data_IF_756955678816
#
_entry.id   IF_756955678816
#
_cell.length_a   1.000
_cell.length_b   1.000
_cell.length_c   1.000
_cell.angle_alpha   90.00
_cell.angle_beta   90.00
_cell.angle_gamma   90.00
#
_symmetry.space_group_name_H-M   'P 1'
#
loop_
_entity.id
_entity.type
_entity.pdbx_description
1 polymer ?
#
# COMPACT_ATOMS: atom_id res chain seq x y z
N UNK A 1 37.20 19.90 14.19
CA UNK A 1 38.62 19.62 14.37
C UNK A 1 38.23 17.94 14.09
N UNK A 2 37.30 17.47 14.71
CA UNK A 2 37.49 16.26 14.91
C UNK A 2 36.68 15.49 13.59
N UNK A 3 36.22 16.28 12.35
CA UNK A 3 35.67 15.83 11.47
C UNK A 3 36.36 15.21 10.31
N UNK A 4 37.76 16.39 10.29
CA UNK A 4 38.63 15.53 9.32
C UNK A 4 39.65 14.13 9.55
N UNK A 5 39.06 13.79 10.22
CA UNK A 5 39.87 12.23 10.79
C UNK A 5 38.76 11.17 10.21
N UNK A 6 39.76 10.26 9.84
CA UNK A 6 38.99 8.92 9.21
C UNK A 6 38.25 8.29 10.22
N UNK A 7 37.27 7.48 10.05
CA UNK A 7 35.86 6.88 10.61
C UNK A 7 37.00 5.51 11.63
N UNK A 8 38.19 5.11 10.89
CA UNK A 8 39.02 4.08 11.74
C UNK A 8 40.00 4.35 12.64
N UNK A 9 40.11 6.16 12.66
CA UNK A 9 41.07 7.05 13.67
C UNK A 9 40.11 7.13 14.61
N UNK A 10 38.84 7.77 14.45
CA UNK A 10 37.87 8.51 15.56
C UNK A 10 37.66 7.01 16.16
N UNK A 11 37.04 5.87 15.38
CA UNK A 11 37.00 4.88 16.34
C UNK A 11 37.97 4.03 17.35
N UNK A 12 39.44 4.18 16.99
CA UNK A 12 40.67 4.13 17.55
C UNK A 12 40.50 5.26 19.02
N UNK A 13 40.58 6.43 17.97
CA UNK A 13 40.51 7.53 19.40
C UNK A 13 39.93 7.24 21.02
N UNK A 14 38.85 6.78 20.25
CA UNK A 14 37.75 6.53 21.25
C UNK A 14 37.56 5.48 21.91
N UNK A 15 38.07 4.09 21.58
CA UNK A 15 38.67 2.84 22.29
C UNK A 15 39.50 3.13 23.14
N UNK A 16 40.65 3.81 22.80
CA UNK A 16 41.93 4.76 23.31
C UNK A 16 41.48 5.40 24.65
N UNK A 17 40.34 6.36 24.44
CA UNK A 17 39.54 7.54 25.69
C UNK A 17 38.94 6.60 26.38
N UNK A 18 38.36 5.36 26.16
CA UNK A 18 37.31 4.46 26.60
C UNK A 18 38.68 3.52 27.88
N UNK A 19 39.99 3.45 27.44
CA UNK A 19 40.91 2.58 28.10
C UNK A 19 41.28 3.27 29.14
N UNK A 20 41.74 5.02 28.76
CA UNK A 20 42.29 6.06 29.44
C UNK A 20 41.17 6.22 30.59
N UNK A 21 40.15 6.39 30.31
CA UNK A 21 38.94 6.45 30.83
C UNK A 21 38.64 5.27 32.05
N UNK A 22 38.78 3.79 31.64
CA UNK A 22 38.91 2.71 32.55
C UNK A 22 39.76 2.91 33.57
N UNK A 23 41.15 2.90 33.16
CA UNK A 23 42.30 3.17 33.91
C UNK A 23 42.76 4.17 35.19
N UNK A 24 41.95 5.68 34.47
CA UNK A 24 41.94 6.63 35.33
C UNK A 24 40.61 6.88 36.58
N UNK A 25 39.95 5.46 36.45
CA UNK A 25 38.66 5.46 37.00
C UNK A 25 39.46 4.09 38.44
N UNK A 26 40.39 3.45 37.73
CA UNK A 26 40.53 2.32 38.24
C UNK A 26 42.09 3.02 39.43
N UNK A 27 42.65 3.77 38.87
CA UNK A 27 43.80 4.84 39.35
C UNK A 27 42.69 5.30 40.97
N UNK A 28 42.20 6.14 40.09
CA UNK A 28 41.59 6.92 40.99
C UNK A 28 40.85 6.21 42.06
N UNK A 29 40.21 5.10 41.81
CA UNK A 29 39.40 4.00 42.76
C UNK A 29 40.96 3.53 43.95
N UNK A 30 41.58 3.41 43.46
CA UNK A 30 42.90 2.90 44.29
C UNK A 30 43.86 4.57 44.92
N UNK A 31 43.53 5.71 44.47
CA UNK A 31 44.03 6.09 45.77
C UNK A 31 43.13 7.15 46.44
N UNK A 32 41.91 6.92 46.23
CA UNK A 32 40.90 6.58 47.66
C UNK A 32 41.32 6.00 48.37
N UNK A 33 41.25 4.72 47.82
CA UNK A 33 41.78 3.22 48.78
C UNK A 33 42.65 4.37 49.42
N UNK A 34 44.03 4.39 48.82
CA UNK A 34 44.80 4.59 49.99
C UNK A 34 44.83 5.79 50.99
N UNK A 35 44.35 6.92 50.50
CA UNK A 35 44.06 8.16 51.21
C UNK A 35 43.22 7.50 52.60
N UNK A 36 42.01 6.41 52.66
CA UNK A 36 41.59 6.06 53.64
C UNK A 36 42.26 4.71 53.95
N UNK A 37 43.35 4.47 53.56
CA UNK A 37 44.17 3.67 54.50
C UNK A 37 44.51 3.22 55.69
N UNK A 38 44.16 4.59 56.31
CA UNK A 38 44.65 4.32 57.91
C UNK A 38 43.19 3.60 58.73
N UNK A 39 42.41 3.45 58.01
CA UNK A 39 41.60 2.11 58.73
C UNK A 39 41.39 0.69 58.45
N UNK A 40 42.69 0.49 57.73
CA UNK A 40 42.86 -1.04 57.63
C UNK A 40 42.53 -1.52 55.98
N UNK A 41 43.05 -2.46 55.16
CA UNK A 41 42.92 -2.66 53.92
C UNK A 41 41.46 -2.90 53.87
N UNK A 42 40.79 -3.96 54.56
CA UNK A 42 40.03 -3.98 54.53
C UNK A 42 38.84 -3.27 53.95
N UNK A 43 38.83 -2.16 54.53
CA UNK A 43 37.50 -1.49 54.69
C UNK A 43 37.92 -0.49 53.38
N UNK A 44 38.95 -0.22 52.85
CA UNK A 44 39.13 0.44 51.51
C UNK A 44 39.19 -0.24 50.07
N UNK A 45 39.01 -1.55 50.61
CA UNK A 45 38.55 -2.45 49.42
C UNK A 45 37.51 -2.09 49.17
N UNK A 46 36.29 -2.70 49.63
CA UNK A 46 34.97 -2.73 49.50
C UNK A 46 34.32 -1.48 48.94
N UNK A 47 34.03 0.14 49.05
CA UNK A 47 34.48 1.12 47.92
C UNK A 47 34.85 0.88 46.69
N UNK A 48 36.27 1.10 46.46
CA UNK A 48 36.79 0.38 45.26
C UNK A 48 36.64 -0.60 44.47
N UNK A 49 36.02 -1.57 45.16
CA UNK A 49 35.36 -2.76 44.14
C UNK A 49 33.98 -1.84 43.90
N UNK A 50 32.91 -1.29 44.40
CA UNK A 50 31.77 -0.51 44.15
C UNK A 50 31.97 0.53 43.05
N UNK A 51 32.95 1.36 43.32
CA UNK A 51 33.72 2.27 41.95
C UNK A 51 33.76 1.68 40.37
N UNK A 52 34.50 0.57 40.93
CA UNK A 52 35.12 -0.42 39.39
C UNK A 52 33.46 -0.88 38.48
N UNK A 53 32.96 -1.65 39.54
CA UNK A 53 32.21 -2.23 39.72
C UNK A 53 30.53 -1.86 38.76
N UNK A 54 30.55 -0.27 39.51
CA UNK A 54 29.68 0.28 38.98
C UNK A 54 30.29 2.10 37.58
N UNK A 55 31.03 1.86 38.24
CA UNK A 55 31.72 3.19 37.19
C UNK A 55 32.34 2.46 35.98
N UNK A 56 32.90 1.34 35.57
CA UNK A 56 33.26 0.55 34.47
C UNK A 56 31.90 0.00 33.31
N UNK A 57 30.81 -0.34 34.48
CA UNK A 57 29.61 -0.65 33.40
C UNK A 57 29.15 0.69 32.96
N UNK A 58 28.51 1.81 33.60
CA UNK A 58 28.19 3.14 33.20
C UNK A 58 29.14 3.94 31.96
N UNK A 59 30.46 3.90 32.57
CA UNK A 59 30.82 4.04 31.15
C UNK A 59 30.77 3.49 30.11
N UNK A 60 30.79 2.19 30.08
CA UNK A 60 30.46 1.75 28.54
C UNK A 60 29.21 1.78 28.50
N UNK A 61 28.52 1.81 29.06
CA UNK A 61 27.20 2.47 28.71
C UNK A 61 26.71 3.88 28.11
N UNK A 62 27.20 4.48 28.89
CA UNK A 62 27.13 6.19 28.22
C UNK A 62 27.91 5.87 27.11
N UNK A 63 29.31 5.42 26.94
CA UNK A 63 29.30 4.92 25.33
C UNK A 63 28.86 4.31 24.62
N UNK A 64 28.20 3.46 24.60
CA UNK A 64 27.70 2.42 23.61
C UNK A 64 26.63 3.80 23.35
N UNK A 65 25.70 4.52 24.67
CA UNK A 65 24.78 5.42 23.80
C UNK A 65 25.30 6.28 23.06
N UNK A 66 26.91 7.12 23.07
CA UNK A 66 27.07 7.69 21.84
C UNK A 66 27.52 7.12 20.62
N UNK A 67 27.72 5.80 20.48
CA UNK A 67 28.20 5.31 19.48
C UNK A 67 26.97 5.33 18.59
N UNK A 68 25.76 4.66 19.27
CA UNK A 68 24.59 4.51 18.77
C UNK A 68 23.70 5.47 18.30
N UNK A 69 23.60 6.62 18.59
CA UNK A 69 23.62 7.93 18.46
C UNK A 69 24.20 8.77 17.39
N UNK A 70 25.62 8.45 17.13
CA UNK A 70 26.11 9.06 16.07
C UNK A 70 26.90 8.13 14.88
N UNK A 71 26.76 7.00 15.25
CA UNK A 71 26.91 6.00 14.13
C UNK A 71 25.90 5.30 14.03
N UNK A 72 25.66 4.16 14.20
CA UNK A 72 24.25 3.07 14.41
C UNK A 72 23.06 3.64 14.10
N UNK A 73 22.90 4.70 14.27
CA UNK A 73 21.07 5.11 13.99
C UNK A 73 21.43 5.98 12.45
N UNK A 74 22.29 6.90 12.06
CA UNK A 74 22.69 7.54 10.85
C UNK A 74 23.21 6.25 9.92
N UNK A 75 23.78 5.29 9.88
CA UNK A 75 23.85 4.64 8.90
C UNK A 75 22.60 3.99 8.68
N UNK A 76 21.91 3.41 9.44
CA UNK A 76 20.46 2.70 9.49
C UNK A 76 19.23 4.06 8.50
N UNK A 77 19.69 4.92 9.22
CA UNK A 77 18.84 5.88 8.34
C UNK A 77 19.15 6.01 6.63
N UNK A 78 20.69 6.29 6.61
CA UNK A 78 21.28 6.37 5.33
C UNK A 78 20.93 5.09 4.54
N UNK A 79 20.94 4.00 4.94
CA UNK A 79 20.89 2.98 4.56
C UNK A 79 19.41 2.69 4.25
N UNK A 80 18.36 3.15 4.84
CA UNK A 80 16.94 3.00 4.39
C UNK A 80 16.67 4.32 3.67
N UNK A 81 17.38 5.24 3.17
CA UNK A 81 17.01 6.50 2.15
C UNK A 81 17.72 6.11 0.96
N UNK A 82 18.84 5.34 1.04
CA UNK A 82 19.40 4.49 -0.09
C UNK A 82 18.54 3.74 -0.87
N UNK A 83 17.78 3.13 0.10
CA UNK A 83 16.93 1.52 -0.56
C UNK A 83 15.55 2.43 -0.96
N UNK A 84 14.88 3.57 -0.57
CA UNK A 84 13.67 4.35 -1.09
C UNK A 84 14.20 4.78 -2.23
N UNK A 85 15.22 5.13 -1.97
CA UNK A 85 15.88 6.26 -3.98
C UNK A 85 16.11 5.17 -4.65
N UNK A 86 16.86 4.08 -4.65
CA UNK A 86 16.89 2.81 -5.37
C UNK A 86 16.07 1.86 -5.94
N UNK A 87 14.61 2.30 -5.32
CA UNK A 87 13.57 1.14 -5.34
C UNK A 87 12.24 2.07 -5.96
N UNK A 88 12.13 3.30 -5.53
CA UNK A 88 10.89 3.90 -5.21
C UNK A 88 11.08 5.54 -6.09
N UNK A 89 12.28 5.63 -6.50
CA UNK A 89 12.49 6.94 -7.48
C UNK A 89 12.35 8.22 -6.95
N UNK A 90 12.65 8.28 -5.17
CA UNK A 90 12.47 9.54 -4.44
C UNK A 90 13.61 10.52 -4.80
N UNK A 91 13.13 11.80 -5.05
CA UNK A 91 13.79 12.77 -5.66
C UNK A 91 14.73 13.74 -4.23
N UNK A 92 13.79 13.33 -2.71
CA UNK A 92 14.34 14.69 -1.92
C UNK A 92 15.70 14.32 -1.56
N UNK A 93 16.03 15.81 -1.48
CA UNK A 93 17.26 16.35 -0.95
C UNK A 93 17.90 15.37 0.59
N UNK A 94 18.89 14.85 0.72
CA UNK A 94 18.87 14.20 1.88
C UNK A 94 20.03 15.28 2.70
N UNK A 95 19.53 15.29 3.91
CA UNK A 95 19.70 15.99 5.32
C UNK A 95 21.23 15.23 5.70
N UNK A 96 22.37 15.89 5.26
CA UNK A 96 23.71 15.86 5.52
C UNK A 96 24.02 15.74 7.17
N UNK A 97 23.06 16.97 7.76
CA UNK A 97 23.46 17.33 9.14
C UNK A 97 23.70 15.81 9.65
N UNK A 98 22.90 14.98 10.37
CA UNK A 98 22.87 13.73 10.56
C UNK A 98 23.53 12.60 10.62
N UNK A 99 24.64 12.83 9.19
CA UNK A 99 25.42 11.72 8.56
C UNK A 99 26.56 12.37 8.94
N UNK A 100 27.15 13.33 9.50
CA UNK A 100 27.88 14.10 9.69
C UNK A 100 29.64 13.49 10.30
N UNK A 101 28.96 12.51 10.92
CA UNK A 101 29.72 11.46 11.68
C UNK A 101 30.26 10.12 10.97
N UNK A 102 30.06 9.97 9.86
CA UNK A 102 30.10 8.77 8.87
C UNK A 102 31.39 8.87 8.07
N UNK A 103 31.87 10.15 8.06
CA UNK A 103 32.94 10.01 7.47
C UNK A 103 32.67 10.22 5.45
N UNK A 104 33.36 9.64 4.69
CA UNK A 104 33.58 9.33 3.60
C UNK A 104 32.84 8.51 2.77
N UNK A 105 31.86 7.75 4.08
CA UNK A 105 30.85 6.83 3.57
C UNK A 105 29.86 7.83 2.65
N UNK A 106 28.91 8.61 3.45
CA UNK A 106 27.89 9.69 2.95
C UNK A 106 28.32 10.11 1.41
N UNK A 107 29.51 11.20 1.16
CA UNK A 107 29.85 11.33 -0.07
C UNK A 107 29.69 10.05 -1.20
N UNK A 108 30.81 9.28 -0.52
CA UNK A 108 30.68 8.25 -1.49
C UNK A 108 28.89 7.19 -1.80
N UNK A 109 28.17 6.99 -0.87
CA UNK A 109 26.52 6.88 -1.33
C UNK A 109 26.44 7.66 -2.36
N UNK A 110 26.44 9.18 -1.86
CA UNK A 110 25.71 10.32 -2.90
C UNK A 110 26.64 9.75 -3.92
N UNK A 111 27.37 9.66 -4.48
CA UNK A 111 27.97 9.50 -5.82
C UNK A 111 27.39 8.58 -6.38
N UNK A 112 27.46 7.64 -5.98
CA UNK A 112 26.70 5.96 -6.11
C UNK A 112 25.37 6.09 -6.74
N UNK A 113 24.43 6.84 -5.87
CA UNK A 113 23.12 6.82 -5.83
C UNK A 113 23.02 8.22 -6.86
N UNK A 114 24.06 9.76 -6.78
CA UNK A 114 23.34 10.10 -8.00
C UNK A 114 23.34 10.00 -9.04
N UNK A 115 25.38 8.95 -9.55
CA UNK A 115 25.08 8.09 -10.22
C UNK A 115 23.93 7.24 -11.35
N UNK A 116 24.02 6.74 -10.08
CA UNK A 116 22.69 5.31 -10.16
C UNK A 116 21.37 6.28 -11.34
N UNK A 117 20.75 6.92 -9.98
CA UNK A 117 19.70 7.99 -10.67
C UNK A 117 20.31 8.82 -11.68
N UNK A 118 20.84 9.31 -12.10
CA UNK A 118 21.01 9.73 -13.72
C UNK A 118 21.39 8.66 -14.95
N UNK A 119 21.68 7.52 -14.24
CA UNK A 119 21.18 6.76 -15.22
C UNK A 119 19.62 5.69 -15.38
N UNK A 120 19.24 5.95 -14.32
CA UNK A 120 17.82 5.28 -13.95
C UNK A 120 17.04 6.29 -14.60
N UNK A 121 17.26 7.76 -14.72
CA UNK A 121 15.98 8.96 -14.99
C UNK A 121 16.32 9.14 -16.64
N UNK A 122 17.65 8.82 -17.04
CA UNK A 122 17.65 8.73 -18.65
C UNK A 122 17.61 7.48 -19.41
N UNK A 123 17.28 6.19 -18.39
CA UNK A 123 16.45 4.80 -18.88
C UNK A 123 15.01 5.37 -18.61
N UNK A 124 14.37 5.76 -17.52
CA UNK A 124 13.26 5.78 -17.32
C UNK A 124 12.65 7.30 -18.17
N UNK A 125 13.04 7.71 -18.29
CA UNK A 125 12.84 8.89 -19.38
C UNK A 125 12.82 8.31 -21.16
N UNK A 126 13.60 7.65 -21.14
CA UNK A 126 13.60 6.68 -22.32
C UNK A 126 12.42 6.01 -22.86
N UNK A 127 12.12 4.67 -21.27
CA UNK A 127 11.01 4.02 -21.17
C UNK A 127 9.70 5.15 -21.62
N UNK A 128 9.73 5.67 -20.46
CA UNK A 128 8.14 6.55 -20.72
C UNK A 128 7.96 7.31 -21.76
N UNK A 129 9.26 8.01 -22.43
CA UNK A 129 9.18 8.35 -23.94
C UNK A 129 8.30 6.99 -25.13
N UNK A 130 8.65 5.90 -25.11
CA UNK A 130 8.58 4.36 -25.55
C UNK A 130 6.92 3.98 -25.30
N UNK A 131 6.68 4.36 -24.03
CA UNK A 131 5.23 3.85 -22.85
C UNK A 131 4.45 4.81 -23.22
N UNK A 132 4.58 6.15 -23.71
CA UNK A 132 3.57 7.18 -23.83
C UNK A 132 3.18 7.51 -25.39
N UNK A 133 4.24 6.88 -26.24
CA UNK A 133 3.94 6.43 -27.99
C UNK A 133 3.04 5.05 -27.58
N UNK A 134 3.70 4.56 -26.88
CA UNK A 134 2.43 3.12 -27.17
C UNK A 134 1.38 3.47 -26.47
N UNK A 135 1.28 4.42 -25.45
CA UNK A 135 -0.18 4.46 -24.61
C UNK A 135 -0.75 5.06 -25.82
N UNK A 136 0.13 6.57 -26.35
CA UNK A 136 -0.72 6.69 -26.79
C UNK A 136 -1.63 6.09 -28.78
N UNK A 137 -0.22 5.25 -29.10
CA UNK A 137 -0.94 4.02 -30.22
C UNK A 137 -1.95 3.40 -29.83
N UNK A 138 -1.88 2.59 -28.52
CA UNK A 138 -3.25 2.03 -27.98
C UNK A 138 -3.99 2.56 -27.71
N UNK A 139 -4.52 4.07 -27.50
CA UNK A 139 -5.61 4.59 -26.96
C UNK A 139 -6.03 5.25 -28.51
N UNK A 140 -5.15 4.97 -29.70
CA UNK A 140 -5.96 5.60 -30.99
C UNK A 140 -6.15 4.18 -31.66
N UNK A 141 -6.13 2.95 -31.45
CA UNK A 141 -6.09 1.45 -31.65
C UNK A 141 -8.05 1.48 -30.91
N UNK A 142 -7.55 1.57 -29.58
CA UNK A 142 -8.79 1.43 -28.91
C UNK A 142 -10.05 2.39 -29.26
N UNK A 143 -9.55 3.84 -29.70
CA UNK A 143 -10.20 4.50 -30.23
C UNK A 143 -11.01 3.77 -31.46
N UNK A 144 -10.35 2.96 -32.52
CA UNK A 144 -10.36 2.65 -33.65
C UNK A 144 -11.67 1.49 -33.51
N UNK A 145 -11.38 1.22 -32.04
CA UNK A 145 -11.99 -0.37 -31.82
C UNK A 145 -13.52 0.34 -31.46
N UNK A 146 -13.92 1.06 -31.23
CA UNK A 146 -14.77 2.15 -30.02
C UNK A 146 -15.74 2.41 -30.99
N UNK A 147 -15.99 2.36 -32.66
CA UNK A 147 -16.90 2.19 -33.45
C UNK A 147 -17.68 1.01 -33.39
N UNK A 148 -17.38 -0.19 -32.58
CA UNK A 148 -18.04 -1.36 -32.89
C UNK A 148 -19.41 -1.37 -31.54
N UNK A 149 -20.75 -1.50 -31.80
CA UNK A 149 -21.39 -1.40 -30.62
C UNK A 149 -21.42 -2.71 -29.97
N UNK A 150 -20.71 -3.73 -29.28
CA UNK A 150 -20.84 -4.63 -28.74
C UNK A 150 -20.05 -4.81 -27.89
N UNK A 151 -20.14 -5.02 -26.91
CA UNK A 151 -19.70 -5.49 -25.33
C UNK A 151 -18.73 -6.40 -25.63
N UNK A 152 -17.42 -6.38 -25.14
CA UNK A 152 -16.39 -7.33 -25.16
C UNK A 152 -16.06 -7.53 -23.39
N UNK A 153 -15.83 -8.60 -23.05
CA UNK A 153 -15.04 -9.42 -21.84
C UNK A 153 -14.16 -10.61 -22.33
N UNK A 154 -12.97 -10.40 -22.01
CA UNK A 154 -11.98 -11.50 -21.99
C UNK A 154 -11.95 -12.40 -20.87
N UNK A 155 -11.91 -13.18 -20.70
CA UNK A 155 -12.12 -14.69 -19.85
C UNK A 155 -11.06 -15.38 -19.83
N UNK A 156 -10.55 -15.93 -18.64
CA UNK A 156 -9.54 -17.11 -18.24
C UNK A 156 -10.40 -18.46 -18.49
N UNK A 157 -9.63 -19.67 -18.83
CA UNK A 157 -10.58 -20.87 -18.41
C UNK A 157 -11.09 -21.18 -16.94
N UNK A 158 -10.74 -20.19 -15.68
CA UNK A 158 -11.23 -20.48 -14.79
C UNK A 158 -12.11 -19.25 -14.46
N UNK A 159 -12.74 -19.00 -15.39
CA UNK A 159 -13.81 -17.72 -15.79
C UNK A 159 -14.00 -16.56 -14.80
N UNK A 160 -12.43 -16.10 -14.63
CA UNK A 160 -12.24 -14.71 -14.38
C UNK A 160 -11.71 -13.54 -15.62
N UNK A 161 -11.80 -12.26 -15.18
CA UNK A 161 -12.10 -11.29 -16.08
C UNK A 161 -10.72 -10.86 -16.24
N UNK A 162 -10.15 -10.87 -17.41
CA UNK A 162 -8.91 -10.41 -17.92
C UNK A 162 -8.69 -8.94 -18.50
N UNK A 163 -10.32 -8.56 -19.17
CA UNK A 163 -10.27 -7.67 -20.03
C UNK A 163 -11.45 -7.10 -20.14
N UNK A 164 -12.47 -5.60 -19.94
CA UNK A 164 -13.37 -5.73 -20.66
C UNK A 164 -13.03 -4.25 -20.84
N UNK A 165 -13.75 -3.77 -22.17
CA UNK A 165 -14.28 -2.42 -22.62
C UNK A 165 -15.01 -1.48 -22.13
N UNK A 166 -15.40 -0.44 -22.35
CA UNK A 166 -16.33 0.53 -21.33
C UNK A 166 -17.91 -0.31 -22.05
N UNK A 167 -17.95 -0.87 -23.15
CA UNK A 167 -19.56 -1.30 -23.59
C UNK A 167 -19.88 -2.19 -22.22
N UNK A 168 -18.82 -3.14 -21.45
CA UNK A 168 -18.63 -4.44 -20.80
C UNK A 168 -19.12 -3.42 -19.51
N UNK A 169 -18.17 -2.33 -19.11
CA UNK A 169 -18.39 -1.63 -17.95
C UNK A 169 -19.63 -1.13 -17.54
N UNK A 170 -20.31 -0.97 -18.54
CA UNK A 170 -21.32 -0.26 -18.30
C UNK A 170 -22.44 -1.38 -18.12
N UNK A 171 -22.11 -2.31 -18.94
CA UNK A 171 -23.20 -3.60 -18.55
C UNK A 171 -23.05 -4.34 -17.31
N UNK A 172 -21.62 -4.54 -16.71
CA UNK A 172 -21.53 -4.98 -15.42
C UNK A 172 -21.78 -4.18 -14.23
N UNK A 173 -21.75 -2.66 -14.44
CA UNK A 173 -22.16 -1.79 -13.41
C UNK A 173 -23.47 -1.54 -13.06
N UNK A 174 -24.32 -1.93 -13.84
CA UNK A 174 -25.53 -2.27 -13.73
C UNK A 174 -25.68 -3.35 -12.74
N UNK A 175 -24.96 -4.44 -12.57
CA UNK A 175 -25.24 -5.52 -11.64
C UNK A 175 -24.17 -5.07 -10.25
N UNK A 176 -22.98 -4.57 -10.34
CA UNK A 176 -21.88 -4.04 -9.80
C UNK A 176 -20.81 -3.42 -10.32
N UNK A 177 -19.69 -3.05 -9.45
CA UNK A 177 -18.72 -2.40 -9.61
C UNK A 177 -17.96 -3.25 -10.68
N UNK A 178 -17.15 -3.09 -11.80
CA UNK A 178 -16.45 -4.14 -12.52
C UNK A 178 -15.09 -3.94 -11.90
N UNK A 179 -14.50 -5.16 -12.68
CA UNK A 179 -13.36 -5.63 -11.56
C UNK A 179 -12.71 -6.87 -12.32
N UNK A 180 -11.53 -6.17 -12.58
CA UNK A 180 -10.11 -7.54 -13.03
C UNK A 180 -10.11 -8.87 -12.28
N UNK A 181 -9.43 -9.72 -12.57
CA UNK A 181 -9.86 -11.05 -11.88
C UNK A 181 -10.53 -11.25 -11.00
N UNK A 182 -12.02 -10.29 -10.97
CA UNK A 182 -13.55 -11.31 -10.34
C UNK A 182 -14.01 -12.43 -11.66
N UNK A 183 -14.60 -13.17 -10.91
CA UNK A 183 -15.43 -13.92 -11.58
C UNK A 183 -16.38 -13.28 -12.38
N UNK A 184 -16.41 -13.83 -13.81
CA UNK A 184 -17.69 -13.28 -14.55
C UNK A 184 -19.09 -14.20 -13.68
N UNK A 185 -19.03 -14.98 -13.06
CA UNK A 185 -20.30 -15.32 -12.06
C UNK A 185 -20.90 -14.75 -10.96
N UNK A 186 -19.37 -13.72 -10.53
CA UNK A 186 -20.24 -12.29 -9.61
C UNK A 186 -21.24 -11.47 -10.38
N UNK A 187 -21.62 -11.43 -12.00
CA UNK A 187 -22.41 -10.59 -12.72
C UNK A 187 -23.38 -11.49 -13.58
N UNK A 188 -23.12 -12.82 -13.97
CA UNK A 188 -23.81 -13.41 -14.26
C UNK A 188 -23.75 -15.04 -13.99
N UNK A 189 -25.27 -15.47 -13.80
CA UNK A 189 -25.67 -16.88 -13.76
C UNK A 189 -24.81 -17.86 -14.05
N UNK A 190 -24.45 -18.67 -13.45
CA UNK A 190 -23.71 -19.86 -13.85
C UNK A 190 -23.79 -20.72 -15.24
N UNK A 191 -25.08 -21.02 -15.16
CA UNK A 191 -25.30 -22.14 -15.88
C UNK A 191 -25.10 -21.67 -17.48
N UNK A 192 -25.91 -19.96 -17.67
CA UNK A 192 -25.52 -19.71 -19.07
C UNK A 192 -23.85 -19.29 -19.69
N UNK A 193 -23.15 -19.19 -18.73
CA UNK A 193 -21.94 -18.86 -19.03
C UNK A 193 -21.30 -20.43 -19.43
N UNK A 194 -21.02 -21.37 -18.33
CA UNK A 194 -21.12 -22.36 -18.46
C UNK A 194 -21.32 -23.61 -19.34
N UNK A 195 -22.55 -23.30 -19.98
CA UNK A 195 -23.09 -24.03 -20.94
C UNK A 195 -22.72 -23.72 -22.37
N UNK A 196 -22.27 -22.38 -22.67
CA UNK A 196 -21.76 -21.34 -23.80
C UNK A 196 -20.37 -22.34 -23.46
N UNK A 197 -19.77 -22.13 -22.92
CA UNK A 197 -18.14 -22.27 -22.58
C UNK A 197 -18.03 -24.03 -23.13
N UNK A 198 -18.92 -24.88 -22.48
CA UNK A 198 -18.45 -26.21 -23.00
C UNK A 198 -18.73 -26.21 -24.19
N UNK A 199 -20.18 -25.79 -24.99
CA UNK A 199 -20.06 -25.85 -26.36
C UNK A 199 -18.77 -25.45 -27.26
N UNK A 200 -18.07 -24.33 -26.44
CA UNK A 200 -17.31 -23.92 -27.35
C UNK A 200 -15.81 -24.90 -27.30
N UNK A 201 -15.80 -25.13 -25.95
CA UNK A 201 -14.48 -26.51 -26.25
C UNK A 201 -14.55 -27.55 -26.64
N UNK A 202 -15.86 -27.60 -27.05
CA UNK A 202 -16.14 -29.21 -27.40
C UNK A 202 -15.99 -28.89 -29.05
N UNK A 203 -16.62 -27.77 -29.46
CA UNK A 203 -16.34 -27.78 -31.15
C UNK A 203 -15.03 -26.92 -31.09
N UNK A 204 -14.54 -26.04 -30.73
CA UNK A 204 -13.71 -25.43 -31.23
C UNK A 204 -13.91 -24.57 -31.97
N UNK A 205 -15.09 -23.70 -31.95
CA UNK A 205 -15.51 -22.87 -32.82
C UNK A 205 -16.98 -21.99 -31.71
N UNK A 206 -17.18 -20.56 -32.39
CA UNK A 206 -18.12 -20.03 -31.71
C UNK A 206 -19.23 -20.34 -31.03
N UNK A 207 -19.92 -20.39 -29.52
CA UNK A 207 -21.04 -20.35 -29.62
C UNK A 207 -21.72 -19.86 -28.72
N UNK A 208 -23.18 -19.48 -29.19
CA UNK A 208 -24.12 -19.08 -27.99
C UNK A 208 -24.32 -18.98 -26.49
N UNK A 209 -24.11 -18.11 -26.30
CA UNK A 209 -25.03 -18.34 -24.88
C UNK A 209 -26.17 -17.18 -24.42
N UNK A 210 -26.91 -17.79 -23.55
CA UNK A 210 -27.59 -17.03 -22.87
C UNK A 210 -27.22 -16.78 -21.20
N UNK A 211 -27.21 -15.29 -21.44
CA UNK A 211 -26.62 -14.65 -19.84
C UNK A 211 -27.71 -13.89 -18.88
N UNK A 212 -28.45 -14.35 -17.70
CA UNK A 212 -28.97 -13.72 -17.09
C UNK A 212 -27.83 -12.95 -15.85
N UNK A 213 -28.08 -12.10 -15.48
CA UNK A 213 -28.00 -11.29 -14.09
C UNK A 213 -28.09 -12.39 -13.30
N UNK A 214 -26.55 -12.02 -12.34
CA UNK A 214 -26.63 -12.39 -10.94
C UNK A 214 -28.02 -12.03 -10.06
N UNK A 215 -29.23 -12.82 -9.73
CA UNK A 215 -30.42 -12.22 -8.93
C UNK A 215 -31.66 -12.18 -10.28
N UNK A 216 -31.52 -12.51 -11.20
CA UNK A 216 -32.46 -13.06 -12.52
C UNK A 216 -33.38 -11.92 -13.13
N UNK A 217 -32.76 -10.34 -12.74
CA UNK A 217 -33.44 -8.99 -12.71
C UNK A 217 -33.64 -9.21 -15.07
N UNK A 218 -32.10 -9.84 -15.54
CA UNK A 218 -32.76 -9.30 -17.19
C UNK A 218 -31.48 -10.31 -17.79
N UNK A 219 -31.82 -10.73 -18.92
CA UNK A 219 -31.09 -11.41 -19.59
C UNK A 219 -30.87 -11.05 -21.04
N UNK A 220 -29.14 -11.65 -21.25
CA UNK A 220 -28.43 -11.02 -22.12
C UNK A 220 -28.44 -12.25 -23.55
N UNK A 221 -28.54 -11.56 -24.97
CA UNK A 221 -28.05 -12.86 -25.82
C UNK A 221 -26.24 -12.50 -25.69
N UNK A 222 -25.74 -12.98 -25.57
CA UNK A 222 -23.87 -13.30 -26.11
C UNK A 222 -23.66 -14.75 -26.81
N UNK A 223 -22.32 -14.34 -27.17
CA UNK A 223 -21.43 -15.12 -28.34
C UNK A 223 -19.74 -15.65 -27.43
N UNK A 224 -19.83 -16.21 -27.08
CA UNK A 224 -18.60 -16.79 -26.67
C UNK A 224 -17.12 -17.42 -27.71
N UNK A 225 -16.07 -16.56 -27.98
CA UNK A 225 -15.45 -17.37 -29.13
C UNK A 225 -13.93 -17.59 -28.64
N UNK A 226 -13.16 -18.57 -29.32
CA UNK A 226 -11.81 -18.57 -28.63
C UNK A 226 -11.08 -17.80 -29.50
N UNK A 227 -9.95 -17.80 -27.84
CA UNK A 227 -8.58 -16.69 -28.35
C UNK A 227 -8.05 -17.31 -28.94
N UNK A 228 -7.65 -18.08 -30.18
CA UNK A 228 -7.05 -18.77 -31.26
C UNK A 228 -6.01 -19.45 -30.55
N UNK A 229 -5.11 -19.55 -30.12
CA UNK A 229 -4.01 -20.22 -29.39
C UNK A 229 -3.96 -19.42 -28.05
N UNK A 230 -4.47 -18.77 -27.52
CA UNK A 230 -4.66 -18.71 -26.07
C UNK A 230 -5.38 -18.75 -25.01
N UNK A 231 -5.14 -19.65 -23.68
CA UNK A 231 -6.06 -19.88 -22.94
C UNK A 231 -7.17 -19.29 -22.60
N UNK A 232 -8.33 -19.41 -22.78
CA UNK A 232 -9.75 -18.62 -22.46
C UNK A 232 -10.52 -18.66 -23.80
N UNK A 233 -11.50 -17.24 -23.20
CA UNK A 233 -12.43 -17.21 -24.14
C UNK A 233 -12.59 -15.87 -23.50
N UNK A 234 -13.23 -15.09 -24.92
CA UNK A 234 -13.57 -14.06 -24.83
C UNK A 234 -15.50 -14.01 -25.26
N UNK A 235 -15.74 -12.82 -24.31
CA UNK A 235 -17.63 -12.80 -24.53
C UNK A 235 -17.95 -11.98 -24.64
N UNK A 236 -18.51 -11.63 -25.77
CA UNK A 236 -19.49 -10.51 -26.42
C UNK A 236 -20.91 -10.54 -26.04
N UNK A 237 -21.46 -9.83 -25.90
CA UNK A 237 -22.48 -9.66 -25.00
C UNK A 237 -23.80 -8.58 -26.48
N UNK A 238 -24.41 -9.05 -27.00
CA UNK A 238 -24.90 -8.39 -28.21
C UNK A 238 -26.37 -7.55 -27.33
N UNK A 239 -26.50 -6.44 -26.61
CA UNK A 239 -27.13 -5.89 -26.39
C UNK A 239 -27.37 -4.47 -27.22
N UNK A 240 -28.35 -4.50 -27.88
CA UNK A 240 -29.26 -3.18 -28.61
C UNK A 240 -29.81 -1.52 -27.93
N UNK A 241 -29.73 -1.68 -26.49
CA UNK A 241 -30.40 -0.77 -25.53
C UNK A 241 -29.37 -0.05 -24.61
N UNK A 242 -27.75 -0.21 -24.65
CA UNK A 242 -26.96 0.52 -23.92
C UNK A 242 -26.56 1.57 -25.17
N UNK A 243 -28.07 2.97 -24.34
CA UNK A 243 -27.98 4.44 -24.77
C UNK A 243 -26.50 5.17 -24.29
N UNK A 244 -25.19 4.35 -25.00
CA UNK A 244 -24.14 5.03 -24.63
C UNK A 244 -24.01 6.93 -25.35
N UNK A 245 -23.38 7.81 -24.73
CA UNK A 245 -23.56 9.09 -25.51
C UNK A 245 -22.15 9.18 -25.98
N UNK A 246 -22.33 9.56 -27.21
CA UNK A 246 -21.16 9.07 -28.63
C UNK A 246 -20.11 9.75 -28.29
N UNK A 247 -19.95 10.53 -26.89
CA UNK A 247 -18.54 11.33 -26.83
C UNK A 247 -18.56 10.61 -25.70
N UNK A 248 -18.89 9.83 -24.67
CA UNK A 248 -18.23 9.01 -23.63
C UNK A 248 -17.42 8.45 -23.95
N UNK A 249 -16.27 8.19 -23.04
CA UNK A 249 -14.67 7.79 -23.18
C UNK A 249 -14.98 6.05 -22.91
N UNK A 250 -14.56 5.49 -23.74
CA UNK A 250 -14.88 4.14 -24.00
C UNK A 250 -13.54 3.40 -23.25
N UNK A 251 -12.28 3.36 -22.53
CA UNK A 251 -11.24 3.07 -22.08
C UNK A 251 -11.09 1.96 -21.88
N UNK A 252 -9.99 0.82 -22.62
CA UNK A 252 -9.98 -0.29 -22.52
C UNK A 252 -9.58 -0.91 -21.40
N UNK A 253 -10.45 -1.62 -20.15
CA UNK A 253 -9.12 -2.16 -18.67
C UNK A 253 -8.67 -3.45 -18.69
N UNK A 254 -7.54 -3.69 -18.59
CA UNK A 254 -7.05 -4.81 -18.97
C UNK A 254 -5.77 -5.12 -18.24
N UNK A 255 -5.55 -6.41 -17.62
CA UNK A 255 -3.94 -6.84 -17.21
C UNK A 255 -4.27 -8.41 -17.88
N UNK A 256 -3.25 -8.78 -18.94
CA UNK A 256 -2.60 -10.31 -19.16
C UNK A 256 -2.31 -10.52 -18.56
N UNK A 257 -1.43 -10.53 -17.97
CA UNK A 257 -0.51 -11.15 -16.68
C UNK A 257 -1.63 -12.28 -15.78
N UNK A 258 -2.82 -12.33 -15.45
CA UNK A 258 -3.77 -12.82 -15.23
C UNK A 258 -4.19 -14.00 -16.02
N UNK A 259 -3.79 -14.19 -17.03
CA UNK A 259 -3.92 -15.31 -17.83
C UNK A 259 -3.24 -16.32 -17.55
N UNK A 260 -2.12 -15.95 -17.13
CA UNK A 260 -0.75 -17.42 -16.95
C UNK A 260 -0.90 -17.52 -14.92
N UNK A 261 -1.93 -16.75 -14.46
CA UNK A 261 -1.79 -16.64 -13.06
C UNK A 261 -2.26 -17.85 -12.57
N UNK A 262 -1.49 -18.60 -11.43
CA UNK A 262 -2.18 -19.62 -10.78
C UNK A 262 -2.30 -19.06 -8.99
N UNK A 263 -3.50 -19.04 -9.06
CA UNK A 263 -3.79 -18.79 -7.50
C UNK A 263 -3.14 -19.76 -6.24
N UNK A 264 -2.68 -19.55 -5.46
CA UNK A 264 -2.46 -20.33 -4.31
C UNK A 264 -2.75 -19.89 -2.96
N UNK A 265 -3.20 -18.87 -2.95
CA UNK A 265 -3.88 -18.50 -1.45
C UNK A 265 -2.69 -17.35 -0.67
N UNK A 266 -3.77 -16.24 -0.95
CA UNK A 266 -3.51 -14.58 -0.09
C UNK A 266 -2.01 -15.03 0.62
N UNK A 267 -1.70 -16.37 1.32
CA UNK A 267 -0.74 -16.00 2.03
C UNK A 267 0.82 -16.34 1.38
N UNK A 268 0.50 -17.26 0.22
CA UNK A 268 1.81 -17.91 -0.43
C UNK A 268 1.85 -17.03 -1.83
N UNK A 269 1.29 -16.33 -1.87
CA UNK A 269 1.42 -15.69 -3.60
C UNK A 269 2.27 -14.49 -3.38
N UNK A 270 3.21 -13.87 -4.40
CA UNK A 270 3.39 -12.76 -4.16
C UNK A 270 3.10 -11.73 -3.43
N UNK A 271 3.51 -10.53 -2.73
CA UNK A 271 2.86 -9.33 -1.83
C UNK A 271 2.73 -8.89 -3.71
N UNK A 272 3.09 -8.13 -4.48
CA UNK A 272 3.18 -7.77 -5.64
C UNK A 272 2.11 -8.23 -6.60
N UNK A 273 1.70 -9.25 -6.66
CA UNK A 273 0.94 -9.89 -7.82
C UNK A 273 -0.72 -9.99 -6.99
N UNK A 274 -0.43 -9.68 -5.77
CA UNK A 274 -1.88 -9.14 -5.08
C UNK A 274 -2.85 -8.47 -6.01
N UNK A 275 -4.18 -8.90 -5.88
CA UNK A 275 -5.47 -7.82 -5.90
C UNK A 275 -5.62 -7.18 -4.04
N UNK A 276 -5.12 -5.69 -4.40
CA UNK A 276 -5.43 -4.73 -3.21
C UNK A 276 -6.98 -4.05 -3.45
N UNK A 277 -7.54 -3.74 -2.41
CA UNK A 277 -8.79 -2.65 -2.31
C UNK A 277 -8.26 -1.55 -1.33
N UNK A 278 -7.48 -0.58 -1.63
CA UNK A 278 -6.96 0.89 -1.26
C UNK A 278 -9.16 1.68 -0.35
N UNK A 279 -9.24 1.69 0.68
CA UNK A 279 -10.07 2.19 0.73
C UNK A 279 -9.80 3.32 2.17
N UNK A 280 -10.89 4.67 1.86
CA UNK A 280 -10.40 5.25 2.85
C UNK A 280 -12.32 5.66 3.20
N UNK A 281 -12.35 5.89 4.84
CA UNK A 281 -13.59 6.71 5.12
C UNK A 281 -13.90 7.98 5.65
N UNK A 282 -14.86 8.70 5.29
CA UNK A 282 -15.30 10.04 5.88
C UNK A 282 -16.22 9.90 6.73
N UNK A 283 -16.46 10.32 7.64
CA UNK A 283 -17.35 9.98 9.04
C UNK A 283 -18.28 11.58 9.91
N UNK A 284 -19.08 11.11 10.25
CA UNK A 284 -19.77 12.23 10.88
C UNK A 284 -18.79 12.75 12.31
N UNK A 285 -17.44 11.50 13.13
CA UNK A 285 -17.02 11.78 13.95
C UNK A 285 -15.82 10.76 14.02
N UNK A 286 -14.94 10.46 15.20
CA UNK A 286 -14.10 9.75 15.31
C UNK A 286 -14.52 8.24 15.99
N UNK A 287 -15.71 8.03 16.89
CA UNK A 287 -15.86 7.27 17.35
C UNK A 287 -16.85 6.16 17.01
N UNK A 288 -16.51 5.15 16.06
CA UNK A 288 -17.13 4.41 15.81
C UNK A 288 -18.75 3.59 16.56
N UNK A 289 -18.64 3.34 17.18
CA UNK A 289 -19.78 3.26 18.18
C UNK A 289 -20.54 4.01 18.45
N UNK A 290 -20.59 5.53 17.81
CA UNK A 290 -21.17 6.54 18.22
C UNK A 290 -22.00 7.18 16.47
N UNK A 291 -20.93 7.26 16.03
CA UNK A 291 -20.33 8.70 14.93
C UNK A 291 -21.18 7.49 13.62
N UNK A 292 -21.46 7.94 12.43
CA UNK A 292 -21.89 6.96 11.21
C UNK A 292 -20.48 7.62 9.77
N UNK A 293 -20.98 6.67 9.12
CA UNK A 293 -20.12 6.84 7.55
C UNK A 293 -20.90 7.69 6.84
N UNK A 294 -19.92 8.62 6.33
CA UNK A 294 -20.74 9.63 5.02
C UNK A 294 -20.33 9.81 3.93
N UNK A 295 -19.07 8.99 3.56
CA UNK A 295 -18.62 8.57 2.48
C UNK A 295 -17.46 7.28 2.42
N UNK A 296 -18.05 6.18 1.20
CA UNK A 296 -16.93 5.44 1.35
C UNK A 296 -15.93 5.60 -0.18
N UNK A 297 -14.82 5.76 0.49
CA UNK A 297 -13.67 5.54 -1.40
C UNK A 297 -12.82 4.75 -1.58
N UNK A 298 -12.72 4.05 -2.08
CA UNK A 298 -12.10 2.68 -2.56
C UNK A 298 -11.78 2.92 -4.14
N UNK A 299 -10.19 2.45 -4.25
CA UNK A 299 -9.70 2.18 -5.48
C UNK A 299 -9.08 0.63 -5.52
N UNK A 300 -8.73 0.60 -7.19
CA UNK A 300 -7.93 -1.53 -6.87
C UNK A 300 -7.07 -1.19 -7.16
N UNK A 301 -5.99 -1.95 -6.68
CA UNK A 301 -4.70 -2.41 -7.21
C UNK A 301 -4.75 -3.78 -7.35
N UNK A 302 -3.76 -4.00 -8.49
CA UNK A 302 -2.88 -5.19 -9.55
C UNK A 302 -2.11 -5.21 -9.87
N UNK A 303 -1.51 -5.88 -9.41
CA UNK A 303 0.18 -5.98 -9.99
C UNK A 303 0.71 -5.13 -9.58
N UNK A 304 0.67 -4.51 -8.41
CA UNK A 304 1.14 -3.39 -7.80
C UNK A 304 1.15 -1.95 -8.98
N UNK A 305 0.00 -1.57 -9.35
CA UNK A 305 -0.52 -0.70 -10.37
C UNK A 305 -1.89 -0.61 -9.80
N UNK A 306 -2.27 1.11 -9.66
CA UNK A 306 -3.32 1.11 -9.73
C UNK A 306 -4.65 0.91 -11.25
N UNK A 307 -5.53 -0.11 -11.12
CA UNK A 307 -6.39 0.16 -11.84
C UNK A 307 -6.97 0.95 -12.32
N UNK A 308 -7.13 1.57 -13.98
CA UNK A 308 -7.79 3.07 -14.11
C UNK A 308 -9.11 2.31 -14.28
N UNK A 309 -9.82 3.33 -13.70
CA UNK A 309 -11.49 2.94 -13.61
C UNK A 309 -11.90 2.45 -12.73
N UNK A 310 -11.24 1.33 -11.88
CA UNK A 310 -11.95 0.64 -10.97
C UNK A 310 -11.74 1.46 -9.82
N UNK A 311 -12.70 2.24 -9.44
CA UNK A 311 -12.70 2.62 -8.21
C UNK A 311 -14.63 2.85 -7.74
N UNK A 312 -14.42 3.11 -6.65
CA UNK A 312 -15.46 3.62 -5.87
C UNK A 312 -15.65 5.06 -5.27
N UNK A 313 -16.72 5.95 -5.44
CA UNK A 313 -16.60 6.84 -4.63
C UNK A 313 -18.05 7.23 -4.27
N UNK A 314 -18.78 6.75 -2.99
CA UNK A 314 -19.99 6.41 -2.47
C UNK A 314 -20.47 7.71 -1.72
N UNK A 315 -21.12 8.03 -1.86
CA UNK A 315 -21.62 9.31 -0.66
C UNK A 315 -22.78 8.14 -0.18
N UNK A 316 -23.04 8.12 1.68
CA UNK A 316 -23.47 7.72 2.51
C UNK A 316 -24.31 8.50 3.19
N UNK A 317 -25.59 8.26 3.18
CA UNK A 317 -26.72 9.11 4.21
C UNK A 317 -26.42 8.46 5.53
N UNK A 318 -26.15 9.47 6.68
CA UNK A 318 -25.55 8.84 7.90
C UNK A 318 -27.10 8.69 8.84
N UNK A 319 -28.23 9.09 8.46
CA UNK A 319 -29.15 8.92 9.28
C UNK A 319 -29.15 9.83 10.66
N UNK A 320 -28.09 10.76 10.26
CA UNK A 320 -28.29 11.72 11.32
C UNK A 320 -27.75 13.11 10.85
N UNK A 321 -28.00 14.54 11.60
CA UNK A 321 -26.52 15.47 11.60
C UNK A 321 -25.36 15.52 10.92
N UNK A 322 -24.98 15.92 10.47
CA UNK A 322 -22.93 16.09 10.02
C UNK A 322 -23.15 16.99 10.89
N UNK A 323 -21.98 16.70 11.80
CA UNK A 323 -21.58 17.75 12.53
C UNK A 323 -20.67 18.99 11.76
N UNK A 324 -21.03 20.27 11.91
CA UNK A 324 -20.18 21.46 11.43
C UNK A 324 -18.98 21.23 11.32
N UNK A 325 -18.09 20.36 12.22
CA UNK A 325 -16.72 20.12 12.76
C UNK A 325 -16.35 19.26 11.44
N UNK A 326 -16.73 18.13 11.41
CA UNK A 326 -16.57 17.23 10.06
C UNK A 326 -16.98 17.70 8.78
N UNK A 327 -17.79 18.32 8.98
CA UNK A 327 -18.43 19.12 7.56
C UNK A 327 -17.31 19.86 6.83
N UNK A 328 -16.32 20.90 7.75
CA UNK A 328 -15.34 21.55 7.69
C UNK A 328 -14.00 20.84 7.09
N UNK A 329 -13.36 19.54 7.66
CA UNK A 329 -12.64 18.92 7.13
C UNK A 329 -12.61 18.10 5.49
N UNK A 330 -13.62 17.25 5.55
CA UNK A 330 -14.03 16.52 4.30
C UNK A 330 -15.23 17.05 3.68
N UNK A 331 -15.51 18.37 3.99
CA UNK A 331 -16.77 19.15 2.49
C UNK A 331 -18.10 18.79 2.29
N UNK A 332 -18.33 17.27 3.11
CA UNK A 332 -19.36 17.08 2.68
C UNK A 332 -20.64 17.40 3.67
N UNK A 333 -21.64 17.57 3.38
CA UNK A 333 -22.76 18.56 3.86
C UNK A 333 -24.07 17.74 3.82
N UNK A 334 -24.92 17.94 4.82
CA UNK A 334 -26.16 17.25 4.81
C UNK A 334 -27.07 16.93 3.42
N UNK A 335 -27.15 18.48 2.77
CA UNK A 335 -27.35 18.67 1.53
C UNK A 335 -26.87 17.44 0.66
N UNK A 336 -26.02 17.29 0.34
CA UNK A 336 -25.17 15.95 -0.75
C UNK A 336 -25.52 14.93 -0.45
N UNK A 337 -25.65 14.58 1.16
CA UNK A 337 -25.82 12.90 1.00
C UNK A 337 -27.42 12.89 1.41
N UNK A 338 -28.40 13.71 1.46
CA UNK A 338 -29.77 13.77 1.85
C UNK A 338 -30.35 12.45 0.64
N UNK A 339 -30.11 12.21 -0.48
CA UNK A 339 -30.67 11.16 -1.79
C UNK A 339 -29.54 9.93 -1.65
N UNK A 340 -28.46 9.89 -1.02
CA UNK A 340 -27.68 9.09 -0.85
C UNK A 340 -28.00 7.51 0.09
N UNK A 341 -27.52 6.44 -0.93
CA UNK A 341 -27.86 5.13 -0.38
C UNK A 341 -27.68 5.42 1.15
N UNK A 342 -27.90 4.21 1.97
CA UNK A 342 -27.59 4.53 3.50
C UNK A 342 -26.86 3.29 3.05
N UNK A 343 -25.84 3.13 4.70
CA UNK A 343 -24.90 1.84 4.77
C UNK A 343 -25.37 0.94 4.40
N UNK A 344 -26.33 0.22 4.46
CA UNK A 344 -27.08 -1.24 3.78
C UNK A 344 -26.24 -1.12 2.50
N UNK A 345 -26.87 -0.24 1.49
CA UNK A 345 -26.72 -0.10 0.10
C UNK A 345 -25.03 -0.16 -0.51
N UNK A 346 -24.29 1.10 0.33
CA UNK A 346 -23.20 1.37 -0.04
C UNK A 346 -22.06 0.24 0.67
N UNK A 347 -22.38 -0.26 1.80
CA UNK A 347 -21.81 -1.03 2.43
C UNK A 347 -21.58 -2.18 1.37
N UNK A 348 -22.76 -2.65 0.78
CA UNK A 348 -22.81 -3.76 0.23
C UNK A 348 -22.10 -3.97 -1.11
N UNK A 349 -22.64 -2.34 -2.19
CA UNK A 349 -21.71 -2.31 -3.20
C UNK A 349 -19.51 -2.07 -2.90
N UNK A 350 -19.51 -1.91 -1.90
CA UNK A 350 -17.98 -1.72 -1.45
C UNK A 350 -17.61 -3.30 -0.77
N UNK A 351 -18.48 -4.08 -0.10
CA UNK A 351 -18.20 -5.43 -0.07
C UNK A 351 -18.01 -6.54 -1.25
N UNK A 352 -18.88 -5.93 -2.20
CA UNK A 352 -18.81 -6.54 -3.74
C UNK A 352 -17.28 -6.47 -3.92
N UNK A 353 -17.07 -4.82 -4.06
CA UNK A 353 -16.08 -4.23 -5.10
C UNK A 353 -14.98 -4.93 -3.93
N UNK A 354 -14.52 -5.20 -3.20
CA UNK A 354 -13.43 -5.59 -1.95
C UNK A 354 -13.23 -7.38 -2.19
N UNK A 355 -14.26 -8.18 -2.97
CA UNK A 355 -14.21 -9.38 -2.80
C UNK A 355 -13.18 -10.01 -3.61
N UNK A 356 -12.73 -11.23 -3.08
CA UNK A 356 -11.34 -11.83 -3.76
C UNK A 356 -9.79 -10.84 -3.03
N UNK A 357 -10.34 -9.85 -2.65
CA UNK A 357 -9.01 -9.24 -2.16
C UNK A 357 -8.41 -8.67 -0.90
N UNK A 358 -7.31 -8.66 -1.06
CA UNK A 358 -6.81 -7.51 0.38
C UNK A 358 -7.34 -6.52 0.18
N UNK A 359 -7.52 -6.29 1.38
CA UNK A 359 -8.04 -5.05 1.91
C UNK A 359 -7.20 -3.73 2.68
N UNK A 360 -7.18 -2.56 2.35
CA UNK A 360 -5.77 -1.92 2.53
C UNK A 360 -6.17 -0.57 2.73
N UNK A 361 -6.13 0.10 3.98
CA UNK A 361 -6.24 1.87 4.37
C UNK A 361 -5.08 2.22 5.66
N UNK A 362 -5.30 3.34 5.72
CA UNK A 362 -4.08 3.82 6.56
C UNK A 362 -4.82 4.23 7.88
N UNK A 363 -4.23 3.45 8.90
CA UNK A 363 -5.16 2.98 10.38
C UNK A 363 -6.15 2.49 10.15
N UNK A 364 -5.95 1.19 9.59
CA UNK A 364 -6.97 0.38 8.94
C UNK A 364 -8.11 -0.09 9.98
N UNK A 365 -7.49 -0.63 11.19
CA UNK A 365 -8.75 -0.32 12.53
C UNK A 365 -9.48 0.61 12.56
N UNK A 366 -9.33 1.55 12.37
CA UNK A 366 -10.62 2.80 12.46
C UNK A 366 -11.91 2.36 11.24
N UNK A 367 -11.23 2.72 10.79
CA UNK A 367 -12.57 2.42 9.00
C UNK A 367 -13.31 0.98 8.95
N UNK A 368 -12.01 0.20 9.45
CA UNK A 368 -12.65 -1.49 9.80
C UNK A 368 -13.79 -1.69 11.07
N UNK A 369 -13.63 -0.72 11.48
CA UNK A 369 -14.06 -0.86 13.10
C UNK A 369 -15.87 0.07 12.48
N UNK A 370 -15.75 1.07 11.73
CA UNK A 370 -17.22 1.14 11.76
C UNK A 370 -17.97 0.10 10.31
N UNK A 371 -16.81 -0.22 9.64
CA UNK A 371 -17.58 -1.31 8.72
C UNK A 371 -18.12 -2.61 9.39
N UNK A 372 -17.76 -2.33 10.74
CA UNK A 372 -18.01 -4.44 11.61
C UNK A 372 -18.97 -3.86 11.86
N UNK A 373 -19.48 -2.59 12.56
CA UNK A 373 -20.49 -2.34 13.38
C UNK A 373 -21.71 -2.75 12.61
N UNK A 374 -21.69 -1.95 11.11
CA UNK A 374 -22.69 -1.94 10.67
C UNK A 374 -22.95 -3.77 9.66
N UNK A 375 -21.68 -4.58 10.05
CA UNK A 375 -21.74 -5.71 9.32
C UNK A 375 -23.43 -6.56 9.36
N UNK A 376 -23.84 -6.43 10.62
CA UNK A 376 -25.62 -7.11 10.23
C UNK A 376 -26.26 -6.48 9.60
N UNK A 377 -26.37 -5.01 9.59
CA UNK A 377 -26.94 -4.05 8.09
C UNK A 377 -27.02 -4.10 7.28
N UNK A 378 -25.71 -4.57 6.78
CA UNK A 378 -25.18 -4.93 5.44
C UNK A 378 -25.44 -6.32 5.10
N UNK A 379 -25.41 -7.07 6.16
CA UNK A 379 -26.03 -8.30 5.65
C UNK A 379 -25.02 -8.95 4.89
N UNK A 380 -23.02 -8.73 5.60
CA UNK A 380 -21.81 -9.34 4.85
C UNK A 380 -21.31 -9.33 6.72
N UNK A 381 -20.12 -10.49 6.03
CA UNK A 381 -18.49 -10.90 6.76
C UNK A 381 -17.71 -9.68 6.19
N UNK A 382 -17.35 -9.37 7.03
CA UNK A 382 -15.47 -8.67 6.97
C UNK A 382 -14.40 -9.48 7.08
N UNK A 383 -14.31 -10.90 6.36
CA UNK A 383 -13.63 -11.86 6.16
C UNK A 383 -12.21 -11.32 5.66
N UNK A 384 -11.87 -10.64 4.55
CA UNK A 384 -10.84 -10.46 4.10
C UNK A 384 -9.63 -9.79 4.79
N UNK A 385 -8.88 -10.79 4.19
CA UNK A 385 -7.51 -10.14 4.37
C UNK A 385 -7.53 -8.77 4.88
N UNK A 386 -6.31 -8.22 5.95
CA UNK A 386 -6.17 -6.42 6.11
C UNK A 386 -4.36 -6.35 5.59
N UNK A 387 -4.69 -4.98 5.45
CA UNK A 387 -3.17 -4.66 5.47
C UNK A 387 -3.43 -3.09 6.14
N UNK A 388 -2.46 -2.41 6.57
CA UNK A 388 -2.28 -1.22 7.08
C UNK A 388 -1.20 -0.33 6.42
N UNK A 389 -1.74 0.73 6.12
CA UNK A 389 0.15 1.29 5.84
C UNK A 389 0.87 1.90 6.87
N UNK A 390 0.16 1.91 7.95
CA UNK A 390 1.06 2.95 9.15
C UNK A 390 1.57 1.51 9.32
N UNK A 391 1.60 0.31 9.61
CA UNK A 391 2.15 -0.64 10.17
C UNK A 391 3.71 -0.88 8.95
N UNK A 392 3.17 -0.85 7.26
CA UNK A 392 4.01 -1.04 6.52
C UNK A 392 5.03 0.26 6.58
N UNK A 393 4.61 1.41 6.92
CA UNK A 393 5.75 2.05 7.13
C UNK A 393 6.62 2.42 7.96
N UNK A 394 6.05 1.57 9.09
CA UNK A 394 6.52 1.38 10.59
C UNK A 394 8.02 0.14 10.04
N UNK A 395 7.14 -1.14 9.44
CA UNK A 395 8.28 -1.60 8.89
C UNK A 395 9.24 -0.71 7.85
N UNK A 396 8.92 -0.38 7.14
CA UNK A 396 9.83 0.02 6.05
C UNK A 396 10.73 1.05 6.80
N UNK A 397 10.31 2.39 7.43
CA UNK A 397 10.63 3.27 7.59
C UNK A 397 11.19 3.45 8.94
N UNK A 398 10.90 2.55 10.14
CA UNK A 398 11.36 2.65 11.39
C UNK A 398 10.20 2.82 12.38
N UNK A 399 10.16 2.34 13.39
CA UNK A 399 8.70 2.61 14.06
C UNK A 399 8.67 4.01 14.96
N UNK A 400 9.97 4.76 14.88
CA UNK A 400 9.99 5.84 15.35
C UNK A 400 9.46 7.47 14.61
N UNK A 401 9.16 7.00 13.64
CA UNK A 401 9.19 8.37 12.38
C UNK A 401 7.57 8.42 12.15
N UNK A 402 7.37 9.26 11.64
CA UNK A 402 6.41 10.14 11.36
C UNK A 402 5.59 9.18 10.25
N UNK A 403 4.25 8.81 10.71
CA UNK A 403 3.10 7.57 10.08
C UNK A 403 2.41 8.14 9.46
N UNK A 404 1.96 9.41 9.93
CA UNK A 404 0.23 9.90 8.87
C UNK A 404 0.86 9.90 7.61
N UNK A 405 -0.86 10.18 6.78
CA UNK A 405 -0.72 9.64 5.02
C UNK A 405 0.23 10.95 4.69
N UNK A 406 -0.08 11.96 5.66
CA UNK A 406 0.92 13.24 5.02
C UNK A 406 2.72 12.79 4.64
N UNK A 407 2.79 12.61 6.19
CA UNK A 407 4.54 11.90 5.93
C UNK A 407 4.66 10.93 4.69
N UNK A 408 3.67 9.66 4.62
CA UNK A 408 3.84 8.95 3.81
C UNK A 408 3.94 9.05 2.57
N UNK A 409 3.03 10.36 2.35
CA UNK A 409 2.85 11.00 0.81
C UNK A 409 4.68 12.21 0.97
N UNK A 410 5.21 12.89 1.13
CA UNK A 410 6.24 13.80 1.47
C UNK A 410 7.31 12.51 0.99
N UNK A 411 7.06 11.45 1.92
CA UNK A 411 8.29 10.67 1.74
C UNK A 411 9.02 9.95 0.60
N UNK A 412 7.65 9.43 0.16
CA UNK A 412 6.88 8.93 -1.08
C UNK A 412 6.81 9.78 -2.72
N UNK A 413 7.19 11.10 -2.26
CA UNK A 413 6.75 12.02 -3.25
C UNK A 413 5.54 11.54 -4.28
N UNK A 414 4.41 11.77 -3.12
CA UNK A 414 3.36 11.70 -3.78
C UNK A 414 2.38 12.71 -3.42
N UNK A 415 1.80 13.66 -4.27
CA UNK A 415 1.06 14.62 -4.05
C UNK A 415 -0.70 14.61 -4.26
N UNK A 416 -1.13 14.89 -2.97
CA UNK A 416 -2.50 14.96 -3.32
C UNK A 416 -2.97 16.02 -3.26
N UNK A 417 -3.80 16.11 -4.67
CA UNK A 417 -4.19 17.43 -5.42
C UNK A 417 -5.37 18.20 -4.48
N UNK A 418 -5.13 19.35 -3.32
CA UNK A 418 -5.82 19.91 -2.06
C UNK A 418 -7.30 19.67 -2.50
N UNK A 419 -8.24 19.81 -3.65
CA UNK A 419 -9.49 20.00 -4.12
C UNK A 419 -9.97 18.37 -3.78
N UNK A 420 -8.56 17.54 -3.79
CA UNK A 420 -9.17 15.37 -3.07
C UNK A 420 -9.19 15.48 -1.96
N UNK A 421 -8.01 16.57 -1.24
CA UNK A 421 -7.78 16.03 0.38
C UNK A 421 -9.14 15.55 1.41
N UNK A 422 -9.02 15.20 1.87
CA UNK A 422 -9.92 15.05 2.82
C UNK A 422 -11.44 14.46 1.77
N UNK A 423 -11.24 13.67 1.12
CA UNK A 423 -12.49 12.97 0.82
C UNK A 423 -11.50 11.65 0.67
N UNK A 424 -12.74 10.99 1.00
CA UNK A 424 -12.29 9.35 1.01
C UNK A 424 -11.65 9.09 -0.52
N UNK A 425 -12.07 8.94 -1.38
CA UNK A 425 -11.50 8.68 -3.05
C UNK A 425 -10.42 9.75 -2.61
N UNK A 426 -9.82 10.60 -2.50
CA UNK A 426 -8.48 11.06 -2.81
C UNK A 426 -7.39 10.78 -1.56
N UNK A 427 -8.11 10.62 -0.53
CA UNK A 427 -7.38 9.80 0.18
C UNK A 427 -6.97 8.10 0.31
N UNK A 428 -7.66 7.75 -0.50
CA UNK A 428 -7.65 6.50 -0.96
C UNK A 428 -6.58 6.23 -1.81
N UNK A 429 -6.99 7.02 -3.01
CA UNK A 429 -5.78 6.83 -4.29
C UNK A 429 -4.50 7.29 -3.74
N UNK A 430 -4.52 8.60 -3.08
CA UNK A 430 -2.90 9.02 -2.15
C UNK A 430 -2.25 7.43 -1.69
N UNK A 431 -3.09 6.94 -0.66
CA UNK A 431 -2.76 5.57 0.07
C UNK A 431 -2.04 4.29 -0.76
N UNK A 432 -3.43 4.24 -1.94
CA UNK A 432 -2.48 3.27 -3.09
C UNK A 432 -1.50 4.01 -3.78
N UNK A 433 -1.45 5.00 -4.11
CA UNK A 433 -0.07 5.43 -4.69
C UNK A 433 1.17 5.15 -3.89
N UNK A 434 1.58 5.35 -2.83
CA UNK A 434 2.09 4.78 -1.45
C UNK A 434 2.11 3.25 -1.47
N UNK A 435 1.40 2.50 -1.28
CA UNK A 435 1.50 1.48 -1.48
C UNK A 435 2.11 0.62 -2.23
N UNK A 436 1.58 0.83 -3.46
CA UNK A 436 2.51 1.12 -4.87
C UNK A 436 4.36 1.28 -5.13
N UNK A 437 4.42 2.10 -4.30
CA UNK A 437 5.59 2.61 -3.80
C UNK A 437 6.27 2.24 -2.53
N UNK A 438 5.37 1.33 -1.75
CA UNK A 438 6.07 0.49 -0.72
C UNK A 438 6.15 -1.03 -1.21
N UNK A 439 5.70 -1.85 -2.39
CA UNK A 439 5.38 -2.62 -2.31
C UNK A 439 6.78 -3.05 -3.30
N UNK A 440 7.45 -2.74 -3.87
CA UNK A 440 8.87 -2.75 -4.33
C UNK A 440 10.08 -2.87 -2.95
N UNK A 441 9.30 -1.68 -2.60
CA UNK A 441 10.65 -1.86 -1.24
C UNK A 441 10.71 -2.74 -0.23
N UNK A 442 9.39 -3.67 -0.02
CA UNK A 442 8.74 -5.09 1.24
C UNK A 442 9.60 -5.86 0.28
N UNK A 443 9.68 -6.38 -1.24
CA UNK A 443 10.32 -7.02 -1.83
C UNK A 443 12.13 -6.86 -1.77
N UNK A 444 12.53 -5.86 -1.86
CA UNK A 444 13.76 -5.79 -1.80
C UNK A 444 15.00 -6.07 -0.05
N UNK A 445 13.36 -5.98 0.79
CA UNK A 445 14.24 -6.36 2.07
C UNK A 445 13.52 -7.62 2.30
N UNK A 446 13.22 -8.61 1.68
CA UNK A 446 13.34 -9.88 1.64
C UNK A 446 11.60 -10.34 1.83
N UNK A 447 10.18 -9.41 1.95
CA UNK A 447 9.15 -10.33 2.02
C UNK A 447 8.26 -10.53 1.11
N UNK A 448 9.10 -11.25 0.29
CA UNK A 448 8.62 -11.42 -1.39
C UNK A 448 6.74 -11.40 -0.85
N UNK A 449 6.33 -12.44 0.23
CA UNK A 449 4.70 -12.71 0.36
C UNK A 449 4.13 -12.48 1.33
N UNK A 450 2.72 -12.63 0.97
CA UNK A 450 1.82 -11.69 1.83
C UNK A 450 2.03 -12.07 3.53
N UNK A 451 2.01 -13.31 3.65
CA UNK A 451 2.41 -13.98 4.99
C UNK A 451 3.87 -13.46 5.46
N UNK A 452 4.46 -13.41 4.96
CA UNK A 452 6.09 -12.30 5.23
C UNK A 452 5.88 -11.16 5.83
N UNK A 453 5.07 -10.49 4.76
CA UNK A 453 4.53 -8.79 5.36
C UNK A 453 4.11 -9.05 6.74
N UNK A 454 2.85 -9.60 7.11
CA UNK A 454 1.73 -9.72 8.25
C UNK A 454 2.71 -10.47 9.15
N UNK A 455 3.25 -11.26 9.15
CA UNK A 455 4.07 -11.54 9.99
C UNK A 455 4.98 -10.14 10.86
N UNK A 456 5.67 -9.86 9.93
CA UNK A 456 6.51 -8.62 10.52
C UNK A 456 5.93 -7.25 10.62
N UNK A 457 4.87 -6.84 10.07
CA UNK A 457 4.04 -5.80 10.73
C UNK A 457 3.22 -6.12 11.96
N UNK A 458 2.79 -7.41 12.61
CA UNK A 458 2.49 -7.77 14.35
C UNK A 458 3.30 -7.15 14.95
N UNK A 459 4.66 -6.93 14.46
CA UNK A 459 5.83 -7.09 15.76
C UNK A 459 5.77 -5.04 15.92
N UNK A 460 4.98 -4.55 15.17
CA UNK A 460 4.60 -2.97 15.05
C UNK A 460 3.01 -2.73 15.78
N UNK A 461 2.16 -3.37 16.26
CA UNK A 461 0.85 -3.22 16.29
C UNK A 461 0.46 -2.70 17.24
N UNK A 462 1.52 -2.26 18.41
CA UNK A 462 0.92 -0.94 19.72
C UNK A 462 1.32 0.06 18.63
N UNK A 463 1.32 0.59 17.43
CA UNK A 463 1.29 1.79 16.92
C UNK A 463 -0.30 2.04 16.38
N UNK A 464 -0.60 1.27 16.28
CA UNK A 464 -2.52 1.18 16.04
C UNK A 464 -2.99 1.63 17.69
N UNK A 465 -2.25 1.19 18.66
CA UNK A 465 -3.70 1.29 20.25
C UNK A 465 -2.97 2.82 20.48
N UNK A 466 -2.06 3.52 20.23
CA UNK A 466 -1.43 4.79 20.39
C UNK A 466 -2.21 5.68 19.42
N UNK A 467 -2.44 5.46 18.03
CA UNK A 467 -2.96 6.18 17.57
C UNK A 467 -4.72 6.18 17.74
N UNK A 468 -5.28 5.53 18.44
CA UNK A 468 -6.82 5.31 18.22
C UNK A 468 -6.99 5.66 19.50
#
# INVERSE_FOLDING_TARGET
MMERLGLRLRVFLFFAALAAAGVALAFGALWLAYQRGGAGIQAALLPTAIIIAFGFPGLCVGIWLLFDENVAKPIERLAAEMRSRAHAGVSSDMDLHHARYLGDLAPAAMAVTGKLNASTFDQAEAVAAQTAKLASETERLTALLTEIPVAMIIVTPNHKIVLYDGQAADILSQIAPPRLNASVFDYFEKDGVLAGYDALVRTGMDSKADLTETGGARAFGARLKPLGDAPGYMLIIDDGTVEIAPDAPRPLVYDFDLMERTETGPQHDAIDALCFVVFDTETTGLLPHRDEIVQIGAVRVLNGRIVPGESIDLLVHPGCPIPAASSRVHGITDAMVAEAPRIEVAGRAFHHFARDAVIVAHNAPFDMAFLRRHAGRIGVTWDHPILDTVLLSAVLFGASETHTLDALCDRLDVTIPEKLRHTALGDAQATAEVLCKMLPMLRARGLDTFGAVVAETRKYGRLLEDLN
#
